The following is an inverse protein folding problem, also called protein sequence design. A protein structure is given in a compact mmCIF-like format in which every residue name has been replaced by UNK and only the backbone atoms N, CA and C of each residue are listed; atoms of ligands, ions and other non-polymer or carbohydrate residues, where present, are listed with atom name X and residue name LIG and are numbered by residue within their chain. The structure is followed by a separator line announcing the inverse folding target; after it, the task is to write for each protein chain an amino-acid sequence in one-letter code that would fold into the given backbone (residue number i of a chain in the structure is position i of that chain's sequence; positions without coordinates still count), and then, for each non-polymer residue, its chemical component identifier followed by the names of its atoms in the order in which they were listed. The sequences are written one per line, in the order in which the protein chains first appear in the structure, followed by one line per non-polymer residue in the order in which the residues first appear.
data_IF_825329083139
#
_entry.id   IF_825329083139
#
_cell.length_a   1.000
_cell.length_b   1.000
_cell.length_c   1.000
_cell.angle_alpha   90.00
_cell.angle_beta   90.00
_cell.angle_gamma   90.00
#
_symmetry.space_group_name_H-M   'P 1'
#
loop_
_entity.id
_entity.type
_entity.pdbx_description
1 polymer ?
#
# COMPACT_ATOMS: atom_id res chain seq x y z
N UNK A 1 62.91 -3.07 35.58
CA UNK A 1 62.22 -2.14 34.14
C UNK A 1 60.76 -2.84 33.49
N UNK A 2 60.13 -2.10 34.08
CA UNK A 2 58.58 -2.35 33.92
C UNK A 2 58.04 -1.21 32.48
N UNK A 3 57.60 -2.25 31.17
CA UNK A 3 57.28 -1.55 29.95
C UNK A 3 55.59 -1.33 30.27
N UNK A 4 55.38 0.05 30.37
CA UNK A 4 54.31 0.26 30.58
C UNK A 4 53.56 0.51 29.03
N UNK A 5 52.82 -0.33 28.11
CA UNK A 5 52.33 -0.17 27.03
C UNK A 5 51.04 -0.01 26.83
N UNK A 6 51.42 1.46 26.25
CA UNK A 6 50.55 2.97 26.49
C UNK A 6 49.34 2.08 25.12
N UNK A 7 48.27 1.09 25.60
CA UNK A 7 47.23 1.08 24.27
C UNK A 7 46.90 2.42 23.80
N UNK A 8 47.35 2.86 22.93
CA UNK A 8 46.71 4.36 22.37
C UNK A 8 45.53 3.74 21.17
N UNK A 9 44.39 3.54 21.87
CA UNK A 9 42.92 3.18 20.89
C UNK A 9 43.01 4.19 20.23
N UNK A 10 43.54 3.64 18.80
CA UNK A 10 43.34 4.96 17.53
C UNK A 10 41.33 5.12 17.34
N UNK A 11 41.40 6.86 17.76
CA UNK A 11 40.07 7.09 17.72
C UNK A 11 39.46 6.82 16.40
N UNK A 12 40.24 7.01 15.04
CA UNK A 12 39.51 6.22 14.19
C UNK A 12 39.08 5.03 14.05
N UNK A 13 39.19 3.87 14.42
CA UNK A 13 38.75 2.67 14.26
C UNK A 13 37.26 2.71 15.40
N UNK A 14 37.27 3.52 16.14
CA UNK A 14 35.71 3.37 17.32
C UNK A 14 34.83 4.03 16.10
N UNK A 15 35.36 5.52 15.31
CA UNK A 15 34.61 6.40 14.58
C UNK A 15 34.01 5.59 13.21
N UNK A 16 35.07 4.34 12.59
CA UNK A 16 34.67 3.42 11.85
C UNK A 16 33.45 2.76 12.40
N UNK A 17 33.44 2.00 13.29
CA UNK A 17 32.51 0.93 14.05
C UNK A 17 31.27 1.78 14.23
N UNK A 18 31.36 3.11 14.58
CA UNK A 18 30.12 3.89 14.95
C UNK A 18 29.38 4.45 13.66
N UNK A 19 29.95 4.71 12.47
CA UNK A 19 29.33 5.22 11.56
C UNK A 19 29.06 3.94 10.55
N UNK A 20 29.40 2.92 10.93
CA UNK A 20 29.26 2.00 9.79
C UNK A 20 28.20 0.61 10.92
N UNK A 21 27.85 1.22 12.44
CA UNK A 21 26.59 1.28 13.06
C UNK A 21 25.16 2.19 12.93
N UNK A 22 25.58 3.09 12.51
CA UNK A 22 24.50 4.33 12.18
C UNK A 22 24.04 4.16 10.87
N UNK A 23 25.24 3.50 9.76
CA UNK A 23 24.81 3.76 8.59
C UNK A 23 24.01 2.16 7.90
N UNK A 24 23.91 1.21 8.97
CA UNK A 24 23.19 -0.17 8.89
C UNK A 24 22.11 -0.13 9.88
N UNK A 25 21.95 1.16 10.85
CA UNK A 25 20.73 1.38 11.83
C UNK A 25 19.75 2.15 10.31
N UNK A 26 20.18 3.05 9.45
CA UNK A 26 19.54 3.71 8.67
C UNK A 26 19.03 2.95 7.53
N UNK A 27 20.16 2.38 6.92
CA UNK A 27 19.69 1.60 5.99
C UNK A 27 18.37 0.77 6.29
N UNK A 28 18.32 0.03 7.40
CA UNK A 28 17.38 -1.27 8.03
C UNK A 28 16.09 -0.06 7.88
N UNK A 29 16.03 1.14 8.65
CA UNK A 29 14.78 1.62 8.74
C UNK A 29 14.28 2.32 7.54
N UNK A 30 15.50 2.35 6.14
CA UNK A 30 14.48 2.72 4.98
C UNK A 30 13.63 1.41 4.37
N UNK A 31 14.53 0.22 4.84
CA UNK A 31 14.55 -0.78 3.79
C UNK A 31 12.92 -1.90 4.65
N UNK A 32 12.63 -1.61 5.89
CA UNK A 32 11.85 -1.62 6.52
C UNK A 32 10.59 -0.60 6.15
N UNK A 33 11.08 0.69 6.68
CA UNK A 33 9.99 1.39 5.89
C UNK A 33 9.21 1.11 4.19
N UNK A 34 10.17 0.65 3.38
CA UNK A 34 9.81 0.36 1.97
C UNK A 34 8.85 -0.84 2.02
N UNK A 35 9.21 -1.65 3.21
CA UNK A 35 8.02 -3.04 2.96
C UNK A 35 6.68 -2.97 3.66
N UNK A 36 6.77 -1.42 3.65
CA UNK A 36 5.25 -1.51 4.85
C UNK A 36 5.35 -1.46 5.82
N UNK A 37 6.11 -1.30 6.65
CA UNK A 37 5.94 -1.46 8.21
C UNK A 37 4.99 -0.33 8.84
N UNK A 38 4.21 -0.78 9.74
CA UNK A 38 3.45 -0.22 10.59
C UNK A 38 4.43 0.13 11.98
N UNK A 39 4.85 1.07 12.62
CA UNK A 39 5.64 1.03 13.55
C UNK A 39 4.02 1.70 14.63
N UNK A 40 3.15 2.10 14.41
CA UNK A 40 1.86 2.08 15.76
C UNK A 40 1.61 0.96 15.64
N UNK A 41 1.78 -0.20 15.27
CA UNK A 41 1.17 -2.03 15.46
C UNK A 41 2.29 -2.76 15.29
N UNK A 42 3.76 -2.15 15.27
CA UNK A 42 4.62 -3.20 14.96
C UNK A 42 4.79 -4.22 14.33
N UNK A 43 3.81 -4.13 13.23
CA UNK A 43 3.41 -5.64 12.35
C UNK A 43 3.76 -4.61 10.75
N UNK A 44 3.79 -5.75 9.86
CA UNK A 44 3.54 -5.37 8.24
C UNK A 44 1.96 -5.45 8.20
N UNK A 45 1.51 -4.25 7.45
CA UNK A 45 0.02 -4.74 7.03
C UNK A 45 0.52 -5.82 4.96
N UNK A 46 -0.63 -6.82 5.27
CA UNK A 46 -0.18 -7.57 4.28
C UNK A 46 -1.28 -6.88 2.90
N UNK A 47 -1.22 -7.30 1.78
CA UNK A 47 -2.16 -6.85 0.87
C UNK A 47 -2.86 -7.18 0.31
N UNK A 48 -3.54 -8.38 1.39
CA UNK A 48 -5.02 -9.03 1.46
C UNK A 48 -5.56 -8.04 2.54
N UNK A 49 -5.17 -7.58 3.55
CA UNK A 49 -5.53 -6.79 4.45
C UNK A 49 -5.71 -5.29 3.76
N UNK A 50 -5.21 -4.70 3.08
CA UNK A 50 -5.79 -3.73 2.31
C UNK A 50 -6.48 -4.02 1.54
N UNK A 51 -6.61 -4.97 0.76
CA UNK A 51 -7.41 -5.36 -0.55
C UNK A 51 -8.88 -5.85 -0.11
N UNK A 52 -9.31 -6.45 1.20
CA UNK A 52 -10.36 -6.91 1.82
C UNK A 52 -10.80 -5.41 2.60
N UNK A 53 -9.64 -4.69 3.07
CA UNK A 53 -10.71 -3.37 3.46
C UNK A 53 -11.38 -2.58 2.18
N UNK A 54 -10.62 -2.22 1.42
CA UNK A 54 -11.09 -1.59 0.26
C UNK A 54 -12.38 -1.98 -0.13
N UNK A 55 -12.08 -3.41 -0.46
CA UNK A 55 -13.70 -4.03 -0.99
C UNK A 55 -14.75 -4.09 0.00
N UNK A 56 -14.18 -4.13 1.31
CA UNK A 56 -15.63 -3.68 2.14
C UNK A 56 -15.81 -2.02 2.51
N UNK A 57 -15.43 -0.86 2.07
CA UNK A 57 -15.43 -0.27 1.92
C UNK A 57 -16.07 0.50 0.91
N UNK A 58 -16.15 0.07 -0.19
CA UNK A 58 -16.74 -0.43 -2.19
C UNK A 58 -17.91 -1.06 -1.56
N UNK A 59 -18.02 -2.38 -1.22
CA UNK A 59 -19.25 -2.83 -1.14
C UNK A 59 -20.43 -2.07 0.32
N UNK A 60 -19.86 -1.51 1.40
CA UNK A 60 -20.68 -0.61 2.28
C UNK A 60 -21.05 1.25 1.58
N UNK A 61 -20.69 1.35 0.38
CA UNK A 61 -20.88 2.80 0.09
C UNK A 61 -21.78 3.16 -0.41
N UNK A 62 -22.54 3.67 0.35
CA UNK A 62 -24.28 4.40 0.13
C UNK A 62 -24.56 4.30 -0.71
N UNK A 63 -23.43 4.72 -1.96
CA UNK A 63 -24.20 4.95 -3.84
C UNK A 63 -24.48 4.11 -4.33
N UNK A 64 -24.03 2.78 -3.68
CA UNK A 64 -24.19 1.24 -4.56
C UNK A 64 -23.54 1.10 -5.64
N UNK A 65 -22.43 1.76 -5.64
CA UNK A 65 -22.09 1.87 -7.06
C UNK A 65 -21.19 0.72 -7.55
N UNK A 66 -20.98 -0.33 -6.46
CA UNK A 66 -20.30 -1.61 -7.10
C UNK A 66 -21.16 -2.46 -7.59
N UNK A 67 -21.38 -3.01 -8.33
CA UNK A 67 -22.61 -4.17 -8.46
C UNK A 67 -21.87 -5.30 -7.86
N UNK A 68 -22.97 -6.09 -7.27
CA UNK A 68 -22.55 -7.16 -6.38
C UNK A 68 -23.73 -8.58 -6.64
N UNK A 69 -23.17 -9.84 -7.07
CA UNK A 69 -24.17 -11.03 -6.95
C UNK A 69 -24.32 -11.08 -5.24
N UNK A 70 -25.42 -11.90 -5.66
CA UNK A 70 -25.61 -12.62 -4.63
C UNK A 70 -24.61 -13.47 -3.45
N UNK A 71 -23.91 -14.18 -4.03
CA UNK A 71 -22.36 -14.86 -4.10
C UNK A 71 -21.50 -13.69 -2.97
N UNK A 72 -21.54 -12.00 -3.28
CA UNK A 72 -20.99 -11.33 -2.82
C UNK A 72 -21.11 -10.96 -1.88
N UNK A 73 -21.21 -11.96 -0.91
CA UNK A 73 -21.61 -11.66 0.83
C UNK A 73 -21.18 -11.16 1.56
N UNK A 74 -19.34 -11.16 1.30
CA UNK A 74 -18.39 -10.57 2.18
C UNK A 74 -16.87 -10.26 1.20
N UNK A 75 -16.13 -9.18 1.62
CA UNK A 75 -15.26 -9.06 1.22
C UNK A 75 -14.31 -10.03 0.08
N UNK A 76 -14.00 -11.07 1.12
CA UNK A 76 -13.33 -12.40 1.09
C UNK A 76 -14.13 -13.27 -0.18
N UNK A 77 -15.69 -13.27 0.05
CA UNK A 77 -16.33 -13.87 -1.25
C UNK A 77 -16.30 -13.27 -2.11
N UNK A 78 -16.19 -11.80 -2.01
CA UNK A 78 -15.96 -11.08 -3.62
C UNK A 78 -14.80 -11.41 -4.18
N UNK A 79 -13.43 -11.18 -3.30
CA UNK A 79 -12.01 -11.53 -3.80
C UNK A 79 -11.99 -12.96 -4.22
N UNK A 80 -12.57 -13.66 -3.92
CA UNK A 80 -12.43 -15.49 -4.08
C UNK A 80 -13.31 -15.26 -5.92
N UNK A 81 -14.31 -14.67 -5.94
CA UNK A 81 -14.98 -14.69 -7.20
C UNK A 81 -14.57 -14.06 -8.34
N UNK A 82 -13.77 -12.61 -8.04
CA UNK A 82 -13.05 -11.66 -8.46
C UNK A 82 -11.41 -12.07 -8.21
N UNK A 83 -10.61 -12.94 -8.41
CA UNK A 83 -9.23 -13.05 -8.24
C UNK A 83 -8.64 -12.16 -9.11
N UNK A 84 -8.91 -11.58 -10.04
CA UNK A 84 -8.17 -10.44 -10.53
C UNK A 84 -8.93 -9.50 -10.85
N UNK A 85 -9.50 -8.81 -9.82
CA UNK A 85 -9.65 -7.71 -9.19
C UNK A 85 -8.92 -6.52 -8.56
N UNK A 86 -8.12 -6.90 -8.19
CA UNK A 86 -7.37 -5.99 -7.27
C UNK A 86 -5.73 -6.26 -7.48
N UNK A 87 -5.09 -5.30 -7.45
CA UNK A 87 -4.06 -5.05 -7.61
C UNK A 87 -3.31 -4.32 -6.32
N UNK A 88 -1.96 -4.37 -5.64
CA UNK A 88 -1.66 -3.74 -4.53
C UNK A 88 0.14 -3.67 -5.36
N UNK A 89 0.50 -2.02 -5.23
CA UNK A 89 1.90 -2.10 -5.81
C UNK A 89 2.49 -1.37 -4.84
N UNK A 90 3.14 -1.69 -3.74
CA UNK A 90 4.24 -1.08 -2.88
C UNK A 90 5.01 -0.40 -3.42
N UNK A 91 5.10 1.05 -3.52
CA UNK A 91 5.73 2.21 -4.27
C UNK A 91 7.35 1.82 -4.79
N UNK A 92 7.69 0.89 -5.92
CA UNK A 92 8.78 0.89 -6.31
C UNK A 92 9.33 2.43 -6.89
N UNK A 93 8.42 2.60 -7.62
CA UNK A 93 8.86 3.37 -8.98
C UNK A 93 9.54 5.16 -8.47
N UNK A 94 9.18 5.77 -7.89
CA UNK A 94 9.83 7.26 -7.15
C UNK A 94 9.29 7.30 -5.67
N UNK A 95 10.15 6.89 -5.09
CA UNK A 95 10.31 7.03 -3.74
C UNK A 95 10.13 8.75 -2.91
N UNK A 96 10.87 9.23 -3.46
CA UNK A 96 11.12 10.93 -3.70
C UNK A 96 10.42 11.76 -4.43
N UNK A 97 9.54 11.56 -5.47
CA UNK A 97 8.86 12.26 -6.24
C UNK A 97 7.22 12.16 -5.30
N UNK A 98 6.97 11.09 -4.33
CA UNK A 98 6.06 11.20 -3.59
C UNK A 98 5.94 12.04 -2.46
N UNK A 99 7.44 12.40 -2.15
CA UNK A 99 7.78 12.68 -0.14
C UNK A 99 7.86 11.66 0.62
N UNK A 100 8.24 12.40 1.64
CA UNK A 100 8.65 11.82 2.74
C UNK A 100 7.38 11.17 3.44
N UNK A 101 6.01 11.96 3.29
CA UNK A 101 5.15 11.55 3.92
C UNK A 101 4.41 10.27 3.24
N UNK A 102 4.87 9.80 1.63
CA UNK A 102 4.45 8.45 1.01
C UNK A 102 5.62 7.84 1.33
N UNK A 103 6.18 7.45 2.01
CA UNK A 103 7.37 6.89 2.46
C UNK A 103 6.45 5.39 3.17
N UNK A 104 6.93 3.96 2.09
CA UNK A 104 6.11 2.81 2.94
C UNK A 104 4.53 3.03 2.68
N UNK A 105 3.89 3.96 1.46
CA UNK A 105 2.79 3.66 1.25
C UNK A 105 2.62 2.73 -0.08
N UNK A 106 1.21 1.88 0.05
CA UNK A 106 0.84 1.08 -0.95
C UNK A 106 -0.53 1.90 -1.91
N UNK A 107 -0.34 1.43 -3.27
CA UNK A 107 -1.11 1.93 -3.99
C UNK A 107 -1.96 0.72 -4.22
N UNK A 108 -3.36 0.83 -3.88
CA UNK A 108 -4.83 -0.50 -3.71
C UNK A 108 -5.53 0.25 -4.89
N UNK A 109 -5.68 -0.95 -5.92
CA UNK A 109 -6.34 -0.92 -7.43
C UNK A 109 -7.42 -1.38 -6.96
N UNK A 110 -8.45 -1.28 -6.93
CA UNK A 110 -9.65 -2.31 -7.10
C UNK A 110 -10.71 -1.98 -8.85
N UNK A 111 -10.97 -2.73 -9.41
CA UNK A 111 -11.27 -3.10 -10.63
C UNK A 111 -12.62 -3.68 -10.43
N UNK A 112 -14.24 -3.33 -10.85
CA UNK A 112 -15.04 -3.96 -10.41
C UNK A 112 -16.16 -3.10 -11.07
N UNK A 113 -17.21 -3.93 -11.99
CA UNK A 113 -18.76 -3.55 -12.30
C UNK A 113 -19.57 -2.94 -11.91
N UNK A 114 -20.03 -1.41 -12.22
CA UNK A 114 -20.67 -0.47 -12.31
C UNK A 114 -22.04 -0.91 -11.74
N UNK A 115 -22.63 -1.01 -10.92
CA UNK A 115 -24.41 -0.97 -10.89
C UNK A 115 -25.07 0.26 -11.95
N UNK A 116 -26.41 -0.15 -12.22
CA UNK A 116 -27.00 0.77 -12.76
C UNK A 116 -27.22 2.40 -12.19
N UNK A 117 -27.37 2.18 -10.55
CA UNK A 117 -27.16 3.63 -9.51
C UNK A 117 -25.23 4.15 -9.84
N UNK A 118 -24.27 3.16 -10.19
CA UNK A 118 -22.90 3.55 -10.39
C UNK A 118 -23.07 4.43 -11.67
N UNK A 119 -23.34 3.70 -13.04
CA UNK A 119 -23.46 4.51 -14.40
C UNK A 119 -24.11 5.26 -14.18
N UNK A 120 -25.14 5.70 -13.47
CA UNK A 120 -25.99 7.01 -12.63
C UNK A 120 -24.79 8.05 -12.30
N UNK A 121 -24.50 7.61 -11.16
CA UNK A 121 -23.71 8.37 -10.08
C UNK A 121 -22.54 9.15 -11.33
N UNK A 122 -21.57 8.33 -12.04
CA UNK A 122 -20.66 8.88 -12.78
C UNK A 122 -21.20 9.19 -14.00
N UNK A 123 -22.27 9.67 -14.27
CA UNK A 123 -22.64 10.27 -15.41
C UNK A 123 -22.43 9.94 -16.32
N UNK A 124 -22.87 8.77 -17.11
CA UNK A 124 -22.51 8.57 -18.61
C UNK A 124 -23.51 7.19 -19.09
N UNK A 125 -24.51 7.48 -19.86
CA UNK A 125 -25.53 6.73 -20.77
C UNK A 125 -24.15 6.08 -21.54
N UNK A 126 -22.64 5.96 -21.75
CA UNK A 126 -21.91 5.46 -22.27
C UNK A 126 -20.55 4.98 -21.54
N UNK A 127 -20.68 4.92 -20.29
CA UNK A 127 -19.92 4.64 -19.49
C UNK A 127 -19.63 3.09 -19.57
N UNK A 128 -18.23 2.65 -20.17
CA UNK A 128 -17.89 1.09 -19.58
C UNK A 128 -18.20 0.53 -18.69
N UNK A 129 -18.08 -0.62 -19.12
CA UNK A 129 -19.34 -1.61 -17.67
C UNK A 129 -18.36 -1.56 -16.42
N UNK A 130 -16.89 -1.38 -16.41
CA UNK A 130 -15.80 -1.41 -15.25
C UNK A 130 -15.72 -0.05 -15.05
N UNK A 131 -15.14 -0.13 -13.83
CA UNK A 131 -14.50 1.40 -12.82
C UNK A 131 -13.34 0.43 -11.85
N UNK A 132 -12.29 1.52 -12.24
CA UNK A 132 -10.95 1.20 -11.30
C UNK A 132 -10.70 2.52 -10.24
N UNK A 133 -10.80 1.58 -9.28
CA UNK A 133 -10.74 2.28 -7.89
C UNK A 133 -9.47 2.40 -7.59
N UNK A 134 -8.72 3.64 -7.21
CA UNK A 134 -7.60 3.87 -6.74
C UNK A 134 -7.63 4.47 -5.19
N UNK A 135 -6.83 3.91 -4.23
CA UNK A 135 -6.33 4.00 -2.95
C UNK A 135 -5.40 4.20 -2.38
N UNK A 136 -4.41 5.43 -2.21
CA UNK A 136 -3.19 5.75 -1.29
C UNK A 136 -3.58 4.80 0.10
N UNK A 137 -2.68 3.81 0.51
CA UNK A 137 -2.62 3.71 1.85
C UNK A 137 -1.53 4.05 2.72
N UNK A 138 -1.25 4.31 3.89
CA UNK A 138 -0.25 4.27 4.37
C UNK A 138 0.33 3.04 4.81
N UNK A 139 1.40 2.85 5.54
CA UNK A 139 2.03 1.47 6.03
C UNK A 139 0.86 1.06 7.07
N UNK A 140 0.40 1.78 7.63
CA UNK A 140 -0.52 1.19 8.86
C UNK A 140 -1.98 1.18 8.04
N UNK A 141 -2.04 0.98 6.90
CA UNK A 141 -3.40 0.91 6.14
C UNK A 141 -4.38 1.82 5.98
N UNK A 142 -3.88 3.39 6.52
CA UNK A 142 -4.85 4.73 6.81
C UNK A 142 -5.09 5.19 5.34
N UNK A 143 -6.48 5.60 4.99
CA UNK A 143 -6.21 6.07 3.54
C UNK A 143 -5.89 7.86 3.40
N UNK A 144 -5.16 7.79 2.36
CA UNK A 144 -4.90 9.05 2.07
C UNK A 144 -4.78 9.76 1.15
N UNK A 145 -5.27 9.13 -0.30
CA UNK A 145 -5.69 9.81 -0.96
C UNK A 145 -6.67 9.13 -2.31
N UNK A 146 -7.33 9.26 -2.85
CA UNK A 146 -8.42 8.24 -3.49
C UNK A 146 -8.78 9.31 -4.81
N UNK A 147 -8.75 7.87 -6.00
CA UNK A 147 -8.90 8.50 -7.35
C UNK A 147 -9.79 7.54 -8.21
N UNK A 148 -10.06 7.78 -9.48
CA UNK A 148 -10.56 6.56 -10.37
C UNK A 148 -11.27 6.85 -11.57
N UNK A 149 -11.19 5.82 -12.51
CA UNK A 149 -11.50 6.40 -13.66
C UNK A 149 -12.48 4.79 -14.22
N UNK A 150 -13.09 5.36 -15.22
CA UNK A 150 -14.14 4.09 -15.86
C UNK A 150 -13.36 3.23 -16.99
N UNK A 151 -13.47 2.14 -17.39
CA UNK A 151 -12.46 1.21 -17.83
C UNK A 151 -13.40 0.15 -18.65
N UNK A 152 -12.96 -0.34 -19.70
CA UNK A 152 -13.28 -1.54 -20.65
C UNK A 152 -13.96 -2.70 -20.14
N UNK A 153 -12.16 -3.15 -19.17
CA UNK A 153 -12.52 -4.23 -18.76
C UNK A 153 -11.78 -4.19 -17.40
N UNK A 154 -11.88 -5.80 -16.91
CA UNK A 154 -11.08 -5.99 -15.75
C UNK A 154 -10.13 -5.44 -16.41
N UNK A 155 -9.00 -5.08 -15.55
CA UNK A 155 -7.19 -4.32 -15.32
C UNK A 155 -6.48 -5.07 -14.65
N UNK A 156 -6.33 -6.45 -15.50
CA UNK A 156 -5.69 -7.69 -14.76
C UNK A 156 -4.02 -7.46 -14.93
N UNK A 157 -3.34 -7.31 -14.12
CA UNK A 157 -2.29 -6.87 -14.28
C UNK A 157 -1.34 -7.75 -12.83
#
# INVERSE_FOLDING_TARGET
MSKIIKMTRKPSVLMMIVFGVLALSFYKLIVVDRMGFCYKRLWFVSSEELILKQISTLMKSKSGVMKLDAADTSPEAYLARHPNCCHVSWGTEHPFQRGLIHFGSAEVRVTYELSDEGKKHYGADNVENYYEFIVDYTACGEPLHNTGTSTTAPIAR
#
